data_IF_629392850949
#
_entry.id   IF_629392850949
#
_cell.length_a   1.000
_cell.length_b   1.000
_cell.length_c   1.000
_cell.angle_alpha   90.00
_cell.angle_beta   90.00
_cell.angle_gamma   90.00
#
_symmetry.space_group_name_H-M   'P 1'
#
loop_
_entity.id
_entity.type
_entity.pdbx_description
1 polymer ?
#
# COMPACT_ATOMS: atom_id res chain seq x y z
N UNK A 1 -5.00 3.12 -4.18
CA UNK A 1 -4.15 2.25 -3.35
C UNK A 1 -5.44 1.69 -2.59
N UNK A 2 -6.74 1.98 -2.10
CA UNK A 2 -7.92 1.19 -1.49
C UNK A 2 -8.12 0.07 -2.55
N UNK A 3 -8.47 0.43 -4.21
CA UNK A 3 -8.64 -0.25 -5.28
C UNK A 3 -8.19 -1.16 -5.00
N UNK A 4 -6.30 -1.37 -5.18
CA UNK A 4 -5.48 -2.72 -4.96
C UNK A 4 -6.11 -3.82 -3.71
N UNK A 5 -5.91 -2.98 -2.53
CA UNK A 5 -7.13 -4.19 -1.61
C UNK A 5 -8.19 -4.36 -1.66
N UNK A 6 -9.30 -3.25 -2.34
CA UNK A 6 -10.35 -4.26 -2.46
C UNK A 6 -10.27 -4.91 -3.94
N UNK A 7 -9.49 -4.99 -4.76
CA UNK A 7 -9.45 -6.15 -5.84
C UNK A 7 -8.93 -7.32 -5.50
N UNK A 8 -7.64 -7.41 -4.66
CA UNK A 8 -7.02 -8.31 -3.62
C UNK A 8 -8.25 -9.01 -2.67
N UNK A 9 -9.47 -8.65 -2.35
CA UNK A 9 -10.57 -9.13 -1.20
C UNK A 9 -9.78 -9.01 0.15
N UNK A 10 -9.37 -7.68 0.23
CA UNK A 10 -8.67 -7.90 1.89
C UNK A 10 -9.57 -6.60 2.36
N UNK A 11 -9.91 -6.58 3.77
CA UNK A 11 -10.79 -5.83 4.22
C UNK A 11 -9.55 -4.97 5.01
N UNK A 12 -9.55 -3.46 4.99
CA UNK A 12 -8.16 -3.05 5.34
C UNK A 12 -8.62 -1.69 6.12
N UNK A 13 -7.77 -0.98 7.18
CA UNK A 13 -7.47 0.20 7.40
C UNK A 13 -6.34 1.24 7.36
N UNK A 14 -6.72 2.71 7.33
CA UNK A 14 -5.34 3.35 6.91
C UNK A 14 -4.54 3.35 8.57
N UNK A 15 -3.42 2.90 8.18
CA UNK A 15 -2.41 3.22 9.49
C UNK A 15 -1.92 4.27 9.81
N UNK A 16 -1.40 4.78 8.52
CA UNK A 16 -0.57 6.49 8.35
C UNK A 16 -1.22 6.80 7.23
N UNK A 17 -1.40 8.01 7.04
CA UNK A 17 -1.59 9.43 5.54
C UNK A 17 -1.36 10.14 6.22
N UNK A 18 -0.34 10.70 5.54
CA UNK A 18 0.92 11.82 5.61
C UNK A 18 1.10 12.47 3.91
N UNK A 19 1.15 13.91 3.87
CA UNK A 19 1.60 14.12 2.66
C UNK A 19 2.32 12.92 1.39
N UNK A 20 3.68 12.61 2.18
CA UNK A 20 4.77 11.71 1.84
C UNK A 20 4.14 10.09 1.86
N UNK A 21 3.38 9.56 2.58
CA UNK A 21 3.35 8.10 2.88
C UNK A 21 2.04 7.77 3.33
N UNK A 22 1.26 6.82 2.60
CA UNK A 22 -0.26 6.37 3.33
C UNK A 22 -0.08 4.39 3.11
N UNK A 23 0.18 4.25 4.62
CA UNK A 23 0.33 2.91 4.69
C UNK A 23 -1.31 2.10 5.28
N UNK A 24 -1.34 1.37 4.34
CA UNK A 24 -2.72 0.13 4.59
C UNK A 24 -2.06 -0.74 5.11
N UNK A 25 -2.80 -1.66 6.32
CA UNK A 25 -2.37 -2.46 6.86
C UNK A 25 -4.40 -2.97 6.80
N UNK A 26 -4.11 -4.52 7.09
CA UNK A 26 -5.32 -5.82 7.38
C UNK A 26 -5.84 -5.23 8.35
N UNK A 27 -7.25 -5.28 8.29
CA UNK A 27 -7.99 -4.88 9.44
C UNK A 27 -8.03 -5.89 10.52
N UNK A 28 -7.81 -7.18 10.19
CA UNK A 28 -7.42 -8.45 11.25
C UNK A 28 -6.19 -8.01 11.22
N UNK A 29 -5.43 -8.15 12.52
CA UNK A 29 -3.74 -8.48 13.11
C UNK A 29 -3.21 -9.82 12.84
N UNK A 30 -4.06 -10.99 12.66
CA UNK A 30 -3.53 -11.66 11.93
C UNK A 30 -3.26 -11.85 10.86
N UNK A 31 -3.92 -11.47 9.63
CA UNK A 31 -4.06 -10.89 8.36
C UNK A 31 -2.55 -10.09 8.19
N UNK A 32 -1.59 -11.01 7.95
CA UNK A 32 -0.27 -10.44 7.70
C UNK A 32 -0.13 -9.05 6.52
N UNK A 33 -1.15 -9.17 6.07
CA UNK A 33 -1.35 -8.22 4.91
C UNK A 33 -0.94 -6.70 5.00
N UNK A 34 -0.17 -6.30 4.26
CA UNK A 34 0.49 -4.84 4.49
C UNK A 34 0.88 -3.99 3.06
N UNK A 35 0.25 -2.92 2.42
CA UNK A 35 1.00 -2.16 1.85
C UNK A 35 1.60 -0.83 2.32
N UNK A 36 2.43 -0.37 1.98
CA UNK A 36 3.59 0.94 2.07
C UNK A 36 3.76 1.04 0.68
N UNK A 37 3.16 2.29 0.42
CA UNK A 37 3.88 3.23 -0.69
C UNK A 37 4.71 3.74 0.02
N UNK A 38 6.08 4.24 -1.12
CA UNK A 38 7.52 4.83 -0.68
C UNK A 38 7.48 5.30 -2.35
N UNK A 39 7.54 6.85 -1.76
CA UNK A 39 7.75 8.28 -3.33
C UNK A 39 9.74 7.26 -3.84
N UNK A 40 9.41 7.76 -5.01
CA UNK A 40 10.81 7.18 -5.61
C UNK A 40 11.41 8.26 -6.22
N UNK A 41 12.19 8.96 -5.64
CA UNK A 41 13.33 9.95 -5.46
C UNK A 41 12.22 11.36 -5.85
N UNK A 42 12.30 12.36 -6.54
CA UNK A 42 11.40 12.99 -6.59
C UNK A 42 10.23 13.22 -7.60
N UNK A 43 10.29 11.68 -8.15
CA UNK A 43 9.04 11.62 -9.10
C UNK A 43 7.62 11.48 -8.88
N UNK A 44 6.30 11.39 -8.96
CA UNK A 44 5.13 11.31 -8.43
C UNK A 44 4.84 9.89 -9.29
N UNK A 45 6.27 9.04 -8.85
CA UNK A 45 6.06 7.15 -9.15
C UNK A 45 6.55 6.85 -7.71
N UNK A 46 5.43 6.32 -6.85
CA UNK A 46 5.90 5.05 -5.58
C UNK A 46 5.77 4.09 -6.02
N UNK A 47 6.63 3.19 -5.24
CA UNK A 47 7.53 1.76 -5.09
C UNK A 47 6.00 1.38 -4.24
N UNK A 48 5.10 0.77 -4.50
CA UNK A 48 3.95 0.04 -3.72
C UNK A 48 4.83 -1.56 -2.97
N UNK A 49 5.44 -1.34 -2.23
CA UNK A 49 5.73 -2.91 -1.29
C UNK A 49 4.17 -3.73 -0.55
N UNK A 50 4.04 -4.77 -1.04
CA UNK A 50 3.17 -5.70 -0.60
C UNK A 50 3.97 -6.46 0.39
N UNK A 51 3.29 -6.51 1.40
CA UNK A 51 3.93 -7.80 1.92
C UNK A 51 2.55 -8.53 2.63
N UNK A 52 2.67 -9.87 2.74
CA UNK A 52 1.84 -10.58 2.93
C UNK A 52 2.30 -12.12 3.68
N UNK A 53 2.38 -12.04 5.27
CA UNK A 53 3.04 -13.03 6.24
C UNK A 53 4.61 -12.75 6.52
N UNK A 54 5.00 -13.29 5.20
CA UNK A 54 6.55 -13.18 5.31
C UNK A 54 7.22 -13.25 3.90
N UNK A 55 6.09 -12.48 2.58
CA UNK A 55 6.28 -12.64 1.54
C UNK A 55 6.67 -11.01 0.75
N UNK A 56 7.63 -10.14 0.45
CA UNK A 56 7.61 -8.82 0.15
C UNK A 56 7.45 -8.67 -1.11
N UNK A 57 6.90 -8.16 -1.89
CA UNK A 57 6.76 -7.74 -3.19
C UNK A 57 6.63 -6.30 -3.64
N UNK A 58 7.68 -6.04 -3.98
CA UNK A 58 8.16 -4.34 -4.13
C UNK A 58 7.67 -4.09 -5.76
N UNK A 59 6.90 -3.22 -6.36
CA UNK A 59 5.93 -3.15 -7.92
C UNK A 59 6.32 -1.49 -7.80
N UNK A 60 6.66 -0.56 -8.69
CA UNK A 60 6.02 0.98 -9.20
C UNK A 60 4.85 0.93 -9.57
N UNK A 61 4.45 1.89 -8.73
CA UNK A 61 2.93 2.42 -9.69
C UNK A 61 3.04 3.78 -9.21
N UNK A 62 2.47 4.81 -10.54
CA UNK A 62 2.48 5.96 -10.93
C UNK A 62 0.93 6.50 -9.91
N UNK A 63 1.29 7.83 -9.74
CA UNK A 63 -0.12 8.53 -8.84
C UNK A 63 -1.19 8.64 -9.08
N UNK A 64 -1.59 8.12 -10.55
CA UNK A 64 -2.59 8.28 -11.00
C UNK A 64 -3.66 6.93 -10.39
N UNK A 65 -3.11 6.29 -9.31
CA UNK A 65 -4.04 4.72 -9.26
C UNK A 65 -3.51 4.47 -7.51
N UNK A 66 -3.16 6.00 -7.09
CA UNK A 66 -2.80 6.00 -5.46
C UNK A 66 -4.22 6.60 -4.84
N UNK A 67 -5.36 7.30 -5.75
CA UNK A 67 -6.36 7.68 -5.15
C UNK A 67 -6.65 6.98 -4.07
N UNK A 68 -7.57 7.94 -2.87
CA UNK A 68 -7.31 7.33 -1.63
C UNK A 68 -8.76 7.07 -1.35
#
# INVERSE_FOLDING_TARGET
>A
MKEIAIKEGYQFKVHYSDRSRVGLVCKDLSCGWKIHPRRLGESSIFGITRVHSSRRISMPTRVGLLQL
#
